data_IF_863656465221
#
_entry.id   IF_863656465221
#
_cell.length_a   1.000
_cell.length_b   1.000
_cell.length_c   1.000
_cell.angle_alpha   90.00
_cell.angle_beta   90.00
_cell.angle_gamma   90.00
#
_symmetry.space_group_name_H-M   'P 1'
#
loop_
_entity.id
_entity.type
_entity.pdbx_description
1 polymer ?
#
# COMPACT_ATOMS: atom_id res chain seq x y z
N UNK A 1 -4.68 -1.11 -1.93
CA UNK A 1 -5.69 -1.32 -2.95
C UNK A 1 -7.23 -1.17 -2.94
N UNK A 2 -7.76 -0.44 -3.41
CA UNK A 2 -8.97 -0.62 -3.73
C UNK A 2 -9.48 -1.46 -5.06
N UNK A 3 -8.49 -1.22 -6.28
CA UNK A 3 -8.97 -2.47 -7.47
C UNK A 3 -7.14 -2.53 -8.05
N UNK A 4 -6.79 -3.51 -8.46
CA UNK A 4 -6.15 -3.98 -9.67
C UNK A 4 -5.80 -3.35 -10.58
N UNK A 5 -4.81 -2.52 -11.21
CA UNK A 5 -4.58 -2.29 -12.48
C UNK A 5 -4.69 -4.08 -13.53
N UNK A 6 -4.78 -3.71 -14.42
CA UNK A 6 -4.64 -5.22 -15.73
C UNK A 6 -3.49 -5.64 -15.66
N UNK A 7 -2.22 -4.50 -15.73
CA UNK A 7 -0.70 -4.46 -15.21
C UNK A 7 -0.12 -3.65 -14.32
N UNK A 8 0.34 -4.38 -13.45
CA UNK A 8 1.40 -3.91 -12.92
C UNK A 8 2.83 -3.40 -12.81
N UNK A 9 3.44 -2.59 -12.83
CA UNK A 9 4.98 -2.45 -12.60
C UNK A 9 5.76 -2.03 -10.98
N UNK A 10 6.48 -3.07 -11.38
CA UNK A 10 6.98 -3.01 -10.20
C UNK A 10 8.67 -2.21 -9.96
N UNK A 11 8.74 -0.77 -9.28
CA UNK A 11 10.13 -0.66 -9.83
C UNK A 11 10.73 -0.34 -8.06
N UNK A 12 11.92 -1.69 -8.49
CA UNK A 12 12.58 -1.06 -7.11
C UNK A 12 13.59 0.37 -6.59
N UNK A 13 13.14 0.87 -5.68
CA UNK A 13 14.64 2.12 -5.22
C UNK A 13 15.22 1.96 -4.83
N UNK A 14 16.86 1.74 -6.31
CA UNK A 14 17.72 1.30 -5.75
C UNK A 14 18.97 2.34 -6.19
N UNK A 15 17.94 3.69 -5.65
CA UNK A 15 18.95 4.70 -5.44
C UNK A 15 19.40 5.19 -4.17
N UNK A 16 20.21 5.74 -3.57
CA UNK A 16 20.16 6.18 -2.26
C UNK A 16 20.89 7.17 -2.78
N UNK A 17 20.20 8.73 -2.24
CA UNK A 17 20.44 9.96 -2.58
C UNK A 17 20.36 10.51 -0.94
N UNK A 18 21.59 11.05 -0.37
CA UNK A 18 21.81 11.35 0.99
C UNK A 18 23.00 12.18 0.08
N UNK A 19 22.96 13.56 1.65
CA UNK A 19 24.29 14.54 1.32
C UNK A 19 25.56 13.77 1.69
N UNK A 20 25.62 12.39 2.07
CA UNK A 20 26.97 12.05 2.47
C UNK A 20 27.64 11.24 1.76
N UNK A 21 26.10 10.16 0.72
CA UNK A 21 26.42 8.90 0.41
C UNK A 21 25.19 8.86 -0.51
N UNK A 22 25.83 8.98 -2.34
CA UNK A 22 25.34 8.29 -3.32
C UNK A 22 25.85 7.30 -4.07
N UNK A 23 24.97 6.23 -3.95
CA UNK A 23 25.06 4.79 -4.34
C UNK A 23 23.69 3.97 -5.18
N UNK A 24 24.16 3.08 -5.69
CA UNK A 24 23.14 2.02 -6.23
C UNK A 24 23.27 0.84 -5.08
N UNK A 25 21.84 0.50 -4.82
CA UNK A 25 21.71 -0.98 -4.07
C UNK A 25 21.67 -2.01 -4.81
N UNK A 26 23.00 -2.91 -4.92
CA UNK A 26 23.46 -3.72 -5.74
C UNK A 26 22.60 -5.24 -5.20
N UNK A 27 22.04 -5.15 -3.93
CA UNK A 27 21.29 -6.28 -3.08
C UNK A 27 20.34 -7.15 -4.11
N UNK A 28 20.62 -8.47 -3.97
CA UNK A 28 19.98 -9.03 -4.99
C UNK A 28 18.49 -9.54 -4.19
N UNK A 29 17.62 -9.18 -4.92
CA UNK A 29 16.18 -9.80 -4.85
C UNK A 29 15.73 -10.28 -5.85
N UNK A 30 15.47 -11.35 -4.90
CA UNK A 30 14.37 -12.96 -5.93
C UNK A 30 13.37 -12.25 -5.92
N UNK A 31 12.18 -12.65 -6.94
CA UNK A 31 10.81 -12.55 -6.99
C UNK A 31 10.27 -13.73 -7.35
N UNK A 32 9.11 -13.82 -6.93
CA UNK A 32 8.82 -15.07 -7.18
C UNK A 32 7.50 -15.15 -8.60
N UNK A 33 7.98 -16.20 -9.53
CA UNK A 33 7.25 -16.10 -10.77
C UNK A 33 5.36 -15.81 -10.88
N UNK A 34 4.76 -16.09 -9.21
CA UNK A 34 3.53 -15.79 -9.20
C UNK A 34 3.45 -14.87 -7.96
N UNK A 35 2.82 -13.64 -7.98
CA UNK A 35 2.88 -12.80 -6.93
C UNK A 35 1.12 -12.55 -6.34
N UNK A 36 1.10 -12.92 -5.20
CA UNK A 36 -0.32 -12.95 -4.74
C UNK A 36 -0.41 -11.34 -3.93
N UNK A 37 -1.54 -10.77 -4.99
CA UNK A 37 -1.91 -9.49 -4.65
C UNK A 37 -2.74 -9.35 -3.27
N UNK A 38 -3.51 -10.07 -3.16
CA UNK A 38 -4.70 -10.38 -2.39
C UNK A 38 -4.20 -9.53 -0.59
N UNK A 39 -3.14 -10.07 -0.30
CA UNK A 39 -2.55 -9.58 1.42
C UNK A 39 -2.53 -7.62 0.91
N UNK A 40 -2.68 -7.86 0.22
CA UNK A 40 -2.45 -5.93 -0.20
C UNK A 40 -2.98 -4.77 -0.54
N UNK A 41 -4.90 -5.80 -0.97
CA UNK A 41 -5.95 -4.96 -1.12
C UNK A 41 -6.76 -4.94 0.14
N UNK A 42 -7.13 -3.67 -0.55
CA UNK A 42 -8.19 -2.91 1.11
C UNK A 42 -9.09 -4.08 1.31
N UNK A 43 -9.97 -4.71 0.58
CA UNK A 43 -10.96 -5.31 1.40
C UNK A 43 -10.56 -6.75 1.65
N UNK A 44 -9.74 -7.35 1.85
CA UNK A 44 -8.57 -8.28 2.60
C UNK A 44 -8.31 -8.24 4.30
N UNK A 45 -8.60 -6.60 4.67
CA UNK A 45 -8.49 -6.26 5.68
C UNK A 45 -9.65 -5.94 6.45
N UNK A 46 -11.13 -6.13 5.91
CA UNK A 46 -12.43 -5.71 6.25
C UNK A 46 -12.86 -7.17 7.12
N UNK A 47 -12.24 -8.69 6.52
CA UNK A 47 -12.82 -9.57 6.74
C UNK A 47 -11.58 -10.08 8.15
N UNK A 48 -10.92 -9.27 9.14
CA UNK A 48 -10.26 -9.31 10.18
C UNK A 48 -11.20 -8.37 11.24
N UNK A 49 -11.26 -7.39 10.29
CA UNK A 49 -11.98 -6.70 11.96
C UNK A 49 -13.29 -6.74 12.10
N UNK A 50 -14.43 -7.27 11.26
CA UNK A 50 -15.79 -7.77 11.81
C UNK A 50 -16.44 -9.14 12.22
N UNK A 51 -15.07 -9.06 13.59
CA UNK A 51 -14.94 -10.33 14.57
C UNK A 51 -15.54 -9.35 15.92
N UNK A 52 -15.60 -8.96 16.48
CA UNK A 52 -15.74 -7.98 17.20
C UNK A 52 -16.32 -6.82 17.39
N UNK A 53 -17.28 -6.11 18.09
CA UNK A 53 -18.00 -4.68 18.43
C UNK A 53 -19.34 -4.27 17.05
N UNK A 54 -20.47 -4.11 17.84
CA UNK A 54 -21.44 -3.75 17.05
C UNK A 54 -21.29 -2.15 16.95
N UNK A 55 -21.72 -1.80 16.36
CA UNK A 55 -22.21 -0.50 15.65
C UNK A 55 -22.70 0.95 16.55
N UNK A 56 -22.23 1.73 16.53
CA UNK A 56 -23.66 2.87 15.76
C UNK A 56 -23.62 3.31 14.81
N UNK A 57 -24.29 3.61 13.42
CA UNK A 57 -25.01 4.35 12.51
C UNK A 57 -24.35 5.95 13.02
N UNK A 58 -23.81 7.00 12.80
CA UNK A 58 -24.13 8.44 12.77
C UNK A 58 -23.47 8.75 11.34
N UNK A 59 -24.34 9.51 10.28
CA UNK A 59 -24.43 9.77 9.22
C UNK A 59 -23.52 11.55 9.11
N UNK A 60 -22.88 11.95 8.78
CA UNK A 60 -22.60 13.11 8.02
C UNK A 60 -21.43 13.28 7.66
N UNK A 61 -21.43 13.73 6.09
CA UNK A 61 -20.98 15.21 5.32
C UNK A 61 -19.79 15.05 4.41
N UNK A 62 -19.59 15.30 3.36
CA UNK A 62 -18.31 15.18 2.22
C UNK A 62 -18.05 16.47 3.28
N UNK A 63 -17.08 16.49 2.84
CA UNK A 63 -16.00 17.61 2.64
C UNK A 63 -14.40 16.82 2.96
N UNK A 64 -13.77 17.49 1.45
CA UNK A 64 -12.31 17.32 0.70
C UNK A 64 -11.69 18.44 1.61
N UNK A 65 -10.85 17.57 2.26
CA UNK A 65 -9.20 17.57 2.92
C UNK A 65 -8.35 16.97 3.26
N UNK A 66 -7.71 16.05 1.96
CA UNK A 66 -6.82 15.16 2.11
C UNK A 66 -5.36 16.29 2.36
N UNK A 67 -5.13 16.69 3.69
CA UNK A 67 -4.22 17.03 3.86
C UNK A 67 -3.15 16.46 4.08
N UNK A 68 -2.25 15.99 2.75
CA UNK A 68 -0.68 15.14 3.02
C UNK A 68 -0.05 15.91 3.33
N UNK A 69 0.39 16.02 4.72
CA UNK A 69 1.60 16.92 5.24
C UNK A 69 2.38 15.57 4.61
N UNK A 70 3.54 16.45 3.99
CA UNK A 70 4.97 15.93 3.50
C UNK A 70 5.97 15.93 4.91
#
# INVERSE_FOLDING_TARGET
MKKLPIVACFHLKRFEHSAKLRRKITTYVSFPLELDMTPFMASSKESRMNGQYQQPQDGLNNDNNCLLHF
#
